data_IF_002454901880
#
_entry.id   IF_002454901880
#
_cell.length_a   1.000
_cell.length_b   1.000
_cell.length_c   1.000
_cell.angle_alpha   90.00
_cell.angle_beta   90.00
_cell.angle_gamma   90.00
#
_symmetry.space_group_name_H-M   'P 1'
#
loop_
_entity.id
_entity.type
_entity.pdbx_description
1 polymer ?
#
# COMPACT_ATOMS: atom_id res chain seq x y z
N UNK A 1 -8.16 -9.15 17.38
CA UNK A 1 -8.75 -8.85 15.74
C UNK A 1 -7.17 -8.68 14.58
N UNK A 2 -7.71 -9.35 13.69
CA UNK A 2 -6.38 -9.31 12.35
C UNK A 2 -6.37 -8.23 11.95
N UNK A 3 -4.83 -7.58 11.69
CA UNK A 3 -4.92 -6.62 10.66
C UNK A 3 -5.35 -6.67 9.05
N UNK A 4 -6.45 -5.46 8.92
CA UNK A 4 -6.73 -5.83 7.73
C UNK A 4 -5.46 -5.48 6.72
N UNK A 5 -5.85 -5.90 5.84
CA UNK A 5 -4.74 -5.85 4.24
C UNK A 5 -5.31 -5.08 3.49
N UNK A 6 -4.28 -4.28 2.93
CA UNK A 6 -4.72 -3.08 2.20
C UNK A 6 -3.78 -2.70 0.94
N UNK A 7 -3.87 -2.86 -0.54
CA UNK A 7 -2.89 -2.59 -1.28
C UNK A 7 -3.24 -0.81 -1.96
N UNK A 8 -2.15 -0.53 -1.74
CA UNK A 8 -2.27 0.90 -2.42
C UNK A 8 -1.46 1.07 -3.41
N UNK A 9 -2.00 1.33 -4.28
CA UNK A 9 -1.75 1.92 -5.92
C UNK A 9 -1.73 3.45 -6.21
N UNK A 10 -0.52 3.94 -6.29
CA UNK A 10 -0.27 5.54 -6.59
C UNK A 10 1.32 5.36 -7.48
N UNK A 11 1.24 6.34 -8.46
CA UNK A 11 2.52 6.69 -9.36
C UNK A 11 3.48 7.28 -8.59
N UNK A 12 3.18 8.61 -7.90
CA UNK A 12 4.21 9.16 -6.90
C UNK A 12 5.07 8.28 -6.30
N UNK A 13 6.20 8.11 -5.95
CA UNK A 13 7.15 6.99 -5.20
C UNK A 13 7.30 7.39 -3.48
N UNK A 14 6.94 9.04 -3.64
CA UNK A 14 6.78 10.29 -2.48
C UNK A 14 5.85 9.86 -1.39
N UNK A 15 4.45 10.11 -2.46
CA UNK A 15 3.42 10.00 -1.53
C UNK A 15 2.82 8.58 -0.89
N UNK A 16 3.43 7.53 -2.37
CA UNK A 16 3.28 5.73 -1.67
C UNK A 16 4.22 5.72 -0.64
N UNK A 17 5.10 6.31 -0.25
CA UNK A 17 6.06 5.51 0.83
C UNK A 17 5.45 6.71 1.98
N UNK A 18 4.61 8.07 2.45
CA UNK A 18 4.24 8.28 3.00
C UNK A 18 2.88 7.92 3.73
N UNK A 19 2.04 7.20 2.50
CA UNK A 19 0.48 6.60 3.03
C UNK A 19 1.32 5.50 2.97
N UNK A 20 2.46 4.68 3.35
CA UNK A 20 2.51 3.37 3.72
C UNK A 20 3.04 3.33 5.11
N UNK A 21 3.64 4.70 5.49
CA UNK A 21 3.60 4.88 6.46
C UNK A 21 2.51 4.90 7.81
N UNK A 22 1.85 5.57 7.38
CA UNK A 22 0.86 6.14 7.79
C UNK A 22 -0.46 4.90 8.36
N UNK A 23 -0.37 4.34 7.26
CA UNK A 23 -1.42 3.29 7.88
C UNK A 23 -0.79 2.36 8.17
N UNK A 24 0.66 1.65 8.13
CA UNK A 24 1.20 0.71 8.71
C UNK A 24 1.34 1.20 10.62
N UNK A 25 1.52 2.62 10.92
CA UNK A 25 1.46 2.99 11.99
C UNK A 25 -0.22 2.78 12.32
N UNK A 26 -1.41 2.85 11.62
CA UNK A 26 -2.64 2.71 12.10
C UNK A 26 -2.67 1.01 12.16
N UNK A 27 -1.75 0.50 12.12
CA UNK A 27 -2.02 -0.91 12.04
C UNK A 27 -2.31 -1.63 11.16
N UNK A 28 -2.35 -1.34 9.99
CA UNK A 28 -2.90 -2.43 8.77
C UNK A 28 -1.64 -2.78 8.21
N UNK A 29 -1.76 -4.11 7.91
CA UNK A 29 -0.60 -4.75 6.85
C UNK A 29 -0.66 -4.06 4.72
N UNK A 30 0.17 -3.64 4.78
CA UNK A 30 -0.01 -2.64 3.34
C UNK A 30 1.05 -3.06 2.50
N UNK A 31 0.33 -3.63 0.94
CA UNK A 31 1.07 -3.53 0.14
C UNK A 31 1.38 -2.66 -0.59
N UNK A 32 2.32 -2.48 -1.69
CA UNK A 32 2.26 -1.15 -2.60
C UNK A 32 2.08 -1.08 -3.72
N UNK A 33 1.88 -0.60 -5.02
CA UNK A 33 2.15 -0.82 -6.58
C UNK A 33 2.57 0.46 -6.87
N UNK A 34 3.40 0.68 -7.70
CA UNK A 34 3.41 2.13 -8.60
C UNK A 34 2.73 2.24 -10.26
N UNK A 35 1.87 1.52 -10.09
CA UNK A 35 0.65 1.32 -11.31
C UNK A 35 -0.24 -0.05 -11.10
N UNK A 36 -1.20 0.03 -12.00
CA UNK A 36 -2.62 -0.66 -11.78
C UNK A 36 -2.26 -2.12 -12.04
N UNK A 37 -1.45 -2.29 -13.31
CA UNK A 37 -0.38 -3.14 -13.95
C UNK A 37 -0.41 -4.30 -12.77
N UNK A 38 0.92 -3.61 -11.96
CA UNK A 38 1.69 -3.95 -10.66
C UNK A 38 0.92 -4.45 -9.78
N UNK A 39 -0.24 -3.97 -9.25
CA UNK A 39 -0.75 -3.89 -8.04
C UNK A 39 -1.86 -5.30 -8.78
N UNK A 40 -2.56 -5.57 -9.33
CA UNK A 40 -3.04 -6.56 -9.88
C UNK A 40 -2.82 -7.87 -10.32
N UNK A 41 -1.12 -7.61 -10.53
CA UNK A 41 -0.72 -9.00 -10.72
C UNK A 41 0.61 -9.71 -9.65
N UNK A 42 0.27 -8.59 -8.63
CA UNK A 42 1.26 -9.16 -7.35
C UNK A 42 0.39 -10.73 -6.66
N UNK A 43 0.71 -11.53 -6.36
CA UNK A 43 0.12 -12.85 -5.94
C UNK A 43 -0.42 -12.17 -4.12
#
# INVERSE_FOLDING_TARGET
MTAARVLLIKDDPDILRILKLELQEAGYRVSTAESVMQGLTSD
#
